data_IF_419558414466
#
_entry.id   IF_419558414466
#
_cell.length_a   1.000
_cell.length_b   1.000
_cell.length_c   1.000
_cell.angle_alpha   90.00
_cell.angle_beta   90.00
_cell.angle_gamma   90.00
#
_symmetry.space_group_name_H-M   'P 1'
#
loop_
_entity.id
_entity.type
_entity.pdbx_description
1 polymer ?
#
# COMPACT_ATOMS: atom_id res chain seq x y z
N UNK A 1 51.79 70.32 -43.46
CA UNK A 1 50.13 71.02 -43.88
C UNK A 1 49.31 69.57 -43.86
N UNK A 2 48.01 69.44 -43.69
CA UNK A 2 46.74 68.64 -43.72
C UNK A 2 46.47 67.37 -43.34
N UNK A 3 45.57 67.09 -42.36
CA UNK A 3 45.21 66.10 -41.74
C UNK A 3 44.71 65.04 -41.84
N UNK A 4 44.00 63.81 -42.52
CA UNK A 4 43.24 62.95 -41.79
C UNK A 4 43.08 61.50 -41.44
N UNK A 5 42.17 61.69 -40.52
CA UNK A 5 41.47 60.22 -40.46
C UNK A 5 41.70 58.91 -39.81
N UNK A 6 41.40 58.82 -38.42
CA UNK A 6 41.62 57.88 -37.56
C UNK A 6 39.85 57.37 -37.78
N UNK A 7 39.62 56.23 -38.38
CA UNK A 7 38.35 55.04 -38.09
C UNK A 7 38.03 54.78 -36.42
N UNK A 8 37.13 54.63 -36.38
CA UNK A 8 36.77 54.35 -34.73
C UNK A 8 36.03 53.32 -35.37
N UNK A 9 36.22 52.06 -35.36
CA UNK A 9 34.95 50.90 -35.19
C UNK A 9 34.10 50.90 -33.78
N UNK A 10 32.99 51.52 -33.95
CA UNK A 10 32.10 51.24 -32.52
C UNK A 10 31.60 49.47 -33.01
N UNK A 11 31.93 48.86 -31.74
CA UNK A 11 31.05 47.34 -32.11
C UNK A 11 30.21 47.73 -31.05
N UNK A 12 29.02 47.84 -31.55
CA UNK A 12 27.61 47.73 -30.78
C UNK A 12 27.42 46.45 -30.24
N UNK A 13 27.25 45.85 -28.59
CA UNK A 13 26.96 44.81 -28.44
C UNK A 13 25.25 45.07 -28.51
N UNK A 14 24.63 44.25 -28.85
CA UNK A 14 23.18 44.11 -28.79
C UNK A 14 22.74 43.08 -27.74
N UNK A 15 22.55 43.74 -26.72
CA UNK A 15 21.64 43.05 -25.86
C UNK A 15 20.58 42.43 -25.97
N UNK A 16 20.28 41.54 -26.11
CA UNK A 16 18.73 40.93 -26.13
C UNK A 16 18.51 40.56 -24.75
N UNK A 17 17.76 41.82 -24.24
CA UNK A 17 16.84 41.51 -23.11
C UNK A 17 15.85 40.30 -23.27
N UNK A 18 15.91 39.19 -22.76
CA UNK A 18 14.57 37.78 -23.17
C UNK A 18 13.80 38.77 -21.71
N UNK A 19 13.00 39.64 -21.81
CA UNK A 19 12.18 39.39 -21.12
C UNK A 19 10.98 38.63 -20.98
N UNK A 20 11.89 37.67 -19.57
CA UNK A 20 10.72 36.49 -19.16
C UNK A 20 9.65 37.08 -18.60
N UNK A 21 8.20 37.33 -19.51
CA UNK A 21 7.09 37.06 -18.93
C UNK A 21 6.48 36.26 -17.70
N UNK A 22 6.69 36.91 -16.48
CA UNK A 22 6.32 36.28 -15.02
C UNK A 22 4.82 35.98 -15.37
N UNK A 23 4.06 35.21 -16.11
CA UNK A 23 2.84 35.00 -16.17
C UNK A 23 2.64 34.53 -14.53
N UNK A 24 1.62 35.79 -14.13
CA UNK A 24 1.00 35.53 -12.70
C UNK A 24 0.10 34.38 -12.78
N UNK A 25 0.28 33.05 -12.97
CA UNK A 25 -0.37 32.15 -13.25
C UNK A 25 -1.92 32.59 -11.63
N UNK A 26 -2.90 32.73 -12.22
CA UNK A 26 -4.13 32.85 -11.97
C UNK A 26 -4.14 31.48 -10.31
N UNK A 27 -4.29 32.27 -9.05
CA UNK A 27 -4.40 31.48 -8.16
C UNK A 27 -6.06 30.00 -8.12
N UNK A 28 -5.20 29.02 -8.44
CA UNK A 28 -6.20 28.12 -8.46
C UNK A 28 -7.09 27.67 -6.98
N UNK A 29 -8.04 27.68 -6.80
CA UNK A 29 -8.76 27.38 -5.08
C UNK A 29 -8.48 25.69 -5.06
N UNK A 30 -8.35 25.50 -3.64
CA UNK A 30 -7.82 24.30 -3.70
C UNK A 30 -9.11 23.06 -3.76
N UNK A 31 -10.15 23.47 -3.76
CA UNK A 31 -11.51 22.71 -3.98
C UNK A 31 -10.91 22.06 -6.14
N UNK A 32 -10.23 22.60 -6.38
CA UNK A 32 -9.31 22.67 -7.99
C UNK A 32 -8.22 21.66 -8.03
N UNK A 33 -7.51 21.76 -6.92
CA UNK A 33 -6.69 21.25 -6.79
C UNK A 33 -6.23 19.63 -6.89
N UNK A 34 -5.44 18.94 -7.38
CA UNK A 34 -5.00 17.43 -7.57
C UNK A 34 -4.45 16.75 -6.37
N UNK A 35 -3.42 17.65 -5.42
CA UNK A 35 -3.10 17.47 -4.63
C UNK A 35 -3.61 17.75 -2.93
N UNK A 36 -2.63 17.42 -1.98
CA UNK A 36 -3.43 17.63 -0.80
C UNK A 36 -2.57 19.38 -0.03
N UNK A 37 -3.17 19.68 0.27
CA UNK A 37 -2.66 21.09 0.92
C UNK A 37 -2.83 21.08 2.47
N UNK A 38 -1.50 21.79 3.00
CA UNK A 38 -1.06 21.66 4.13
C UNK A 38 -0.87 23.38 3.99
N UNK A 39 -1.93 24.22 5.25
CA UNK A 39 -1.94 25.64 5.09
C UNK A 39 -1.24 25.50 6.85
N UNK A 40 0.30 26.20 6.73
CA UNK A 40 0.82 27.09 8.00
C UNK A 40 0.03 27.87 8.83
N UNK A 41 0.09 28.15 9.83
CA UNK A 41 -0.24 29.34 10.67
C UNK A 41 1.10 30.27 10.38
N UNK A 42 1.60 30.45 9.68
CA UNK A 42 2.42 31.38 9.28
C UNK A 42 1.64 31.93 8.08
N UNK A 43 0.99 31.60 7.49
CA UNK A 43 0.10 31.82 6.25
C UNK A 43 0.75 31.25 4.95
N UNK A 44 1.37 30.33 4.67
CA UNK A 44 2.15 29.70 3.69
C UNK A 44 1.64 28.25 3.66
N UNK A 45 1.48 27.93 2.32
CA UNK A 45 0.96 26.66 2.53
C UNK A 45 1.87 25.54 1.57
N UNK A 46 1.76 24.28 2.19
CA UNK A 46 2.74 23.37 1.31
C UNK A 46 1.82 22.43 0.83
N UNK A 47 2.53 21.97 -0.10
CA UNK A 47 1.31 20.98 -1.56
C UNK A 47 1.79 20.24 -1.40
N UNK A 48 0.92 18.41 -1.89
CA UNK A 48 1.90 17.54 -2.53
C UNK A 48 0.76 16.22 -1.59
N UNK A 49 1.39 15.60 -1.45
CA UNK A 49 0.75 13.89 -0.89
C UNK A 49 1.04 14.01 0.95
N UNK A 50 0.08 13.84 1.25
CA UNK A 50 0.23 13.55 3.10
C UNK A 50 0.45 12.27 3.07
N UNK A 51 1.08 11.44 3.82
CA UNK A 51 1.20 9.91 3.61
C UNK A 51 0.78 9.83 5.09
N UNK A 52 1.19 10.66 6.56
CA UNK A 52 1.06 10.12 7.59
C UNK A 52 0.43 11.50 8.56
N UNK A 53 -0.33 11.10 9.37
CA UNK A 53 -0.97 12.38 10.46
C UNK A 53 -1.15 11.54 11.80
N UNK A 54 0.09 12.13 13.01
CA UNK A 54 -0.21 11.54 14.23
C UNK A 54 -0.71 12.60 14.41
N UNK A 55 -0.32 12.44 16.03
CA UNK A 55 -0.78 13.69 17.22
C UNK A 55 0.30 15.17 17.33
N UNK A 56 1.67 14.17 16.65
CA UNK A 56 2.97 15.53 16.51
C UNK A 56 2.77 16.16 15.22
N UNK A 57 3.26 14.99 14.51
CA UNK A 57 3.81 15.75 12.67
C UNK A 57 2.87 15.33 11.55
N UNK A 58 2.54 15.97 10.87
CA UNK A 58 2.02 15.71 9.77
C UNK A 58 3.46 15.29 8.43
N UNK A 59 3.36 13.98 8.17
CA UNK A 59 4.69 13.84 6.92
C UNK A 59 4.15 13.96 5.70
N UNK A 60 4.63 14.28 4.62
CA UNK A 60 3.94 14.71 3.27
C UNK A 60 5.46 14.53 2.47
N UNK A 61 4.93 14.10 0.97
CA UNK A 61 5.50 14.00 0.27
C UNK A 61 5.49 15.16 -0.57
N UNK A 62 6.50 15.66 -1.09
CA UNK A 62 6.54 17.33 -2.15
C UNK A 62 7.19 16.62 -3.35
N UNK A 63 6.70 16.84 -4.28
CA UNK A 63 8.33 17.31 -5.48
C UNK A 63 9.15 18.26 -5.61
N UNK A 64 10.14 17.94 -5.22
CA UNK A 64 11.91 18.90 -4.68
C UNK A 64 11.45 19.81 -6.11
N UNK A 65 10.92 20.12 -7.11
CA UNK A 65 11.37 20.83 -8.40
C UNK A 65 10.29 22.08 -7.80
N UNK A 66 9.03 21.39 -7.40
CA UNK A 66 8.13 22.75 -6.61
C UNK A 66 8.46 22.80 -5.37
N UNK A 67 8.85 22.57 -4.73
CA UNK A 67 9.48 22.71 -3.22
C UNK A 67 10.85 24.19 -3.23
N UNK A 68 11.30 23.78 -3.81
CA UNK A 68 12.38 24.71 -4.67
C UNK A 68 12.13 26.17 -5.17
N UNK A 69 11.05 26.26 -5.44
CA UNK A 69 10.42 27.42 -6.37
C UNK A 69 9.68 28.09 -5.55
N UNK A 70 8.70 27.37 -4.76
CA UNK A 70 7.65 27.99 -3.78
C UNK A 70 8.01 28.11 -2.65
N UNK A 71 9.22 27.32 -1.82
CA UNK A 71 9.25 27.94 -0.49
C UNK A 71 11.35 27.24 -0.30
N UNK A 72 11.56 28.32 -0.99
CA UNK A 72 13.55 28.14 -1.21
C UNK A 72 14.02 27.47 0.71
N UNK A 73 13.46 28.47 1.28
CA UNK A 73 13.88 28.44 2.71
C UNK A 73 14.35 26.69 3.01
N UNK A 74 12.62 26.44 2.83
CA UNK A 74 12.52 24.65 3.44
C UNK A 74 12.80 23.94 2.91
N UNK A 75 12.93 24.20 1.62
CA UNK A 75 13.62 23.25 0.45
C UNK A 75 15.37 23.09 0.67
N UNK A 76 16.00 24.43 1.03
CA UNK A 76 17.53 24.32 2.06
C UNK A 76 17.19 23.77 2.81
N UNK A 77 16.32 23.66 3.66
CA UNK A 77 16.81 23.21 5.23
C UNK A 77 16.25 21.72 5.13
N UNK A 78 15.50 21.44 4.08
CA UNK A 78 15.78 19.73 3.90
C UNK A 78 16.24 18.86 3.52
N UNK A 79 17.02 19.33 2.54
CA UNK A 79 18.16 18.94 1.23
C UNK A 79 19.74 19.51 2.18
N UNK A 80 20.10 20.12 3.25
CA UNK A 80 20.83 20.26 3.69
C UNK A 80 21.60 19.14 4.37
N UNK A 81 20.97 18.28 5.08
CA UNK A 81 21.58 16.95 5.84
C UNK A 81 21.27 15.63 4.82
N UNK A 82 20.53 16.19 3.16
CA UNK A 82 19.81 14.69 2.82
C UNK A 82 20.77 13.58 2.25
N UNK A 83 22.72 14.24 1.98
CA UNK A 83 23.45 13.47 1.64
C UNK A 83 23.91 12.54 2.97
N UNK A 84 24.05 13.05 4.07
CA UNK A 84 24.15 12.31 5.94
C UNK A 84 23.15 11.38 6.16
N UNK A 85 21.89 11.96 5.81
CA UNK A 85 21.30 10.83 6.23
C UNK A 85 20.98 10.05 5.35
N UNK A 86 20.98 9.69 3.80
CA UNK A 86 20.88 9.01 2.59
C UNK A 86 22.13 8.03 3.24
N UNK A 87 23.67 8.21 3.54
CA UNK A 87 24.53 7.63 3.88
C UNK A 87 24.26 7.00 5.29
N UNK A 88 23.45 7.66 6.33
CA UNK A 88 22.78 6.58 7.92
C UNK A 88 22.24 5.98 7.41
N UNK A 89 21.23 6.06 6.40
CA UNK A 89 19.92 5.14 5.76
C UNK A 89 20.95 3.50 5.51
N UNK A 90 21.53 4.12 4.42
CA UNK A 90 21.96 2.70 3.79
C UNK A 90 23.50 2.42 4.56
N UNK A 91 23.72 2.62 6.03
CA UNK A 91 24.76 2.02 6.68
C UNK A 91 23.66 1.36 7.82
N UNK A 92 22.42 1.84 8.24
CA UNK A 92 21.84 1.13 8.93
C UNK A 92 21.24 -0.44 7.99
N UNK A 93 21.03 -0.25 6.67
CA UNK A 93 20.21 -1.59 6.17
C UNK A 93 21.46 -2.16 5.95
N UNK A 94 22.55 -1.42 5.80
CA UNK A 94 24.05 -2.77 5.52
C UNK A 94 24.03 -3.35 6.83
N UNK A 95 24.19 -2.96 8.06
CA UNK A 95 24.45 -3.31 9.23
C UNK A 95 23.27 -4.23 9.91
N UNK A 96 21.94 -4.20 9.38
CA UNK A 96 20.80 -5.26 9.13
C UNK A 96 20.98 -6.61 8.56
N UNK A 97 21.55 -6.06 7.32
CA UNK A 97 21.52 -7.35 6.47
C UNK A 97 22.57 -8.28 6.91
N UNK A 98 23.76 -7.77 7.30
CA UNK A 98 24.97 -8.62 8.06
C UNK A 98 25.15 -9.09 8.86
N UNK A 99 24.10 -8.49 9.64
CA UNK A 99 23.41 -9.31 10.84
C UNK A 99 22.79 -10.65 10.30
N UNK A 100 21.52 -10.43 9.60
CA UNK A 100 20.30 -11.03 9.06
C UNK A 100 21.37 -12.37 8.20
N UNK A 101 22.30 -12.45 7.35
CA UNK A 101 22.91 -13.36 6.98
C UNK A 101 24.12 -13.72 7.45
N UNK A 102 24.13 -13.73 9.01
CA UNK A 102 25.13 -14.35 9.70
C UNK A 102 25.07 -15.58 10.22
N UNK A 103 22.81 -15.76 10.08
CA UNK A 103 22.57 -16.85 10.35
C UNK A 103 21.50 -16.95 8.78
N UNK A 104 21.92 -17.57 7.28
CA UNK A 104 21.49 -17.30 6.19
C UNK A 104 19.95 -17.68 6.34
N UNK A 105 19.10 -17.41 5.80
CA UNK A 105 17.45 -18.10 5.29
C UNK A 105 17.88 -19.44 4.77
N UNK A 106 17.08 -20.22 4.90
CA UNK A 106 17.16 -21.89 4.31
C UNK A 106 16.26 -21.80 3.23
N UNK A 107 15.56 -21.12 2.72
CA UNK A 107 15.29 -20.72 1.18
C UNK A 107 16.40 -19.99 0.49
N UNK A 108 16.58 -20.66 -0.36
CA UNK A 108 18.17 -19.95 -1.56
C UNK A 108 17.55 -18.84 -2.13
N UNK A 109 16.42 -18.35 -2.39
CA UNK A 109 15.79 -17.65 -3.20
C UNK A 109 15.51 -16.10 -2.14
N UNK A 110 15.13 -15.78 -0.80
CA UNK A 110 15.39 -14.92 0.60
C UNK A 110 16.99 -14.85 0.42
N UNK A 111 17.68 -16.11 0.63
CA UNK A 111 18.81 -15.45 0.74
C UNK A 111 19.74 -14.94 -0.13
N UNK A 112 19.40 -15.19 -1.85
CA UNK A 112 19.82 -14.59 -2.70
C UNK A 112 19.64 -13.47 -2.88
N UNK A 113 18.03 -13.00 -2.70
CA UNK A 113 17.74 -11.86 -2.46
C UNK A 113 18.80 -10.48 -1.62
N UNK A 114 18.56 -11.03 -0.15
CA UNK A 114 19.33 -10.52 0.78
C UNK A 114 20.56 -10.32 0.53
N UNK A 115 21.34 -10.94 0.21
CA UNK A 115 22.69 -10.86 -0.62
C UNK A 115 22.85 -10.00 -1.93
N UNK A 116 22.19 -9.76 -2.79
CA UNK A 116 21.98 -8.76 -3.84
C UNK A 116 21.56 -7.76 -3.25
N UNK A 117 20.89 -7.17 -1.68
CA UNK A 117 20.63 -6.07 -1.43
C UNK A 117 21.97 -5.81 -0.48
N UNK A 118 22.41 -6.71 0.23
CA UNK A 118 24.03 -6.39 0.40
C UNK A 118 24.66 -6.02 -0.38
N UNK A 119 25.09 -6.36 -1.67
CA UNK A 119 25.69 -5.94 -2.58
C UNK A 119 25.62 -4.53 -3.05
N UNK A 120 24.50 -4.33 -3.28
CA UNK A 120 24.06 -2.99 -3.31
C UNK A 120 23.91 -1.93 -2.56
N UNK A 121 23.77 -2.31 -1.23
CA UNK A 121 24.09 -1.18 -0.42
C UNK A 121 25.51 -0.87 -0.10
N UNK A 122 26.34 -2.17 -0.64
CA UNK A 122 27.72 -2.13 -0.07
C UNK A 122 28.03 -1.16 -1.13
N UNK A 123 27.93 -1.20 -2.65
CA UNK A 123 28.44 -0.58 -3.38
C UNK A 123 28.08 1.00 -3.43
N UNK A 124 26.75 1.14 -3.05
CA UNK A 124 26.09 2.35 -2.72
C UNK A 124 27.18 3.03 -2.13
N UNK A 125 27.45 2.86 -0.84
CA UNK A 125 28.46 3.30 0.20
C UNK A 125 29.73 3.63 0.13
N UNK A 126 30.38 2.93 -1.16
CA UNK A 126 31.72 2.74 -1.66
C UNK A 126 31.53 4.11 -2.56
N UNK A 127 30.69 4.45 -3.19
CA UNK A 127 30.52 5.74 -4.12
C UNK A 127 30.75 6.67 -3.50
N UNK A 128 32.15 7.86 -3.95
CA UNK A 128 32.42 9.36 -3.53
C UNK A 128 31.15 10.04 -3.86
N UNK A 129 30.46 10.05 -5.35
CA UNK A 129 29.73 10.82 -5.44
C UNK A 129 28.77 10.95 -5.07
N UNK A 130 27.61 12.09 -4.13
CA UNK A 130 26.48 11.99 -4.21
C UNK A 130 25.16 11.10 -5.03
N UNK A 131 24.64 10.21 -4.42
CA UNK A 131 23.36 9.62 -5.36
C UNK A 131 22.82 11.11 -6.04
N UNK A 132 21.95 10.56 -6.89
CA UNK A 132 21.02 11.30 -7.81
C UNK A 132 20.23 12.05 -6.95
N UNK A 133 19.53 13.03 -6.87
CA UNK A 133 18.73 13.55 -5.74
C UNK A 133 17.16 12.74 -6.08
N UNK A 134 16.44 12.42 -5.16
CA UNK A 134 15.31 11.83 -5.81
C UNK A 134 13.70 13.32 -6.00
N UNK A 135 13.56 12.39 -6.92
CA UNK A 135 11.88 13.79 -7.77
C UNK A 135 11.24 13.96 -6.44
N UNK A 136 10.93 13.25 -5.30
CA UNK A 136 10.14 13.55 -4.06
C UNK A 136 10.92 13.47 -2.97
N UNK A 137 10.17 14.80 -2.44
CA UNK A 137 11.43 14.96 -0.59
C UNK A 137 9.77 14.57 0.50
N UNK A 138 10.70 14.10 1.51
CA UNK A 138 9.85 14.23 2.85
C UNK A 138 9.92 15.45 3.62
N UNK A 139 8.71 15.69 4.20
CA UNK A 139 8.24 16.89 4.88
C UNK A 139 7.51 16.62 6.23
N UNK A 140 8.44 16.45 7.27
CA UNK A 140 7.78 16.28 8.47
C UNK A 140 7.17 17.75 8.65
N UNK A 141 6.42 18.30 9.21
CA UNK A 141 5.58 19.35 9.93
C UNK A 141 4.52 18.81 11.08
N UNK A 142 5.46 20.06 11.80
CA UNK A 142 4.82 19.95 13.71
C UNK A 142 3.58 20.20 13.36
N UNK A 143 2.44 19.46 13.92
CA UNK A 143 0.88 19.87 14.35
C UNK A 143 1.33 21.39 14.59
N UNK A 144 1.86 21.41 15.87
CA UNK A 144 1.96 23.37 16.14
C UNK A 144 1.72 23.93 15.65
N UNK A 145 2.34 23.64 14.24
CA UNK A 145 2.66 24.64 13.18
C UNK A 145 1.53 24.76 12.03
N UNK A 146 0.82 24.25 12.04
CA UNK A 146 -0.21 23.33 11.06
C UNK A 146 -1.57 24.16 11.54
N UNK A 147 -2.04 25.20 10.74
CA UNK A 147 -3.18 25.50 10.64
C UNK A 147 -4.41 24.54 9.96
N UNK A 148 -4.38 24.51 9.11
CA UNK A 148 -5.74 23.48 8.19
C UNK A 148 -4.83 22.50 7.65
N UNK A 149 -5.17 20.95 7.20
CA UNK A 149 -5.12 20.14 6.22
C UNK A 149 -6.51 20.07 5.85
N UNK A 150 -6.20 20.19 4.70
CA UNK A 150 -6.98 19.76 3.10
C UNK A 150 -6.91 18.78 2.06
N UNK A 151 -7.11 17.55 2.49
CA UNK A 151 -7.28 16.08 1.50
C UNK A 151 -8.25 16.51 0.22
N UNK A 152 -7.54 16.09 -0.63
CA UNK A 152 -7.43 15.89 -2.32
C UNK A 152 -8.80 14.89 -2.00
N UNK A 153 -9.47 15.11 -2.66
CA UNK A 153 -10.55 13.00 -3.46
C UNK A 153 -9.90 12.80 -3.82
N UNK A 154 -9.90 11.46 -3.54
CA UNK A 154 -9.11 10.20 -3.98
C UNK A 154 -8.58 10.21 -5.66
N UNK A 155 -10.22 10.63 -6.52
CA UNK A 155 -9.60 10.72 -8.02
C UNK A 155 -8.78 11.76 -8.18
N UNK A 156 -9.01 12.39 -7.31
CA UNK A 156 -8.09 14.09 -7.89
C UNK A 156 -6.79 13.27 -7.68
N UNK A 157 -6.75 12.60 -6.59
CA UNK A 157 -5.20 12.34 -6.39
C UNK A 157 -4.58 11.36 -7.21
N UNK A 158 -5.11 10.66 -7.78
CA UNK A 158 -4.98 9.87 -8.84
C UNK A 158 -4.35 10.38 -10.01
N UNK A 159 -5.09 11.24 -10.36
CA UNK A 159 -4.74 12.25 -11.94
C UNK A 159 -3.51 12.90 -11.21
N UNK A 160 -3.10 13.46 -10.21
CA UNK A 160 -1.89 13.44 -9.57
C UNK A 160 -0.87 13.26 -9.87
N UNK A 161 -0.68 11.40 -9.14
CA UNK A 161 0.20 10.39 -9.27
C UNK A 161 0.47 10.02 -10.98
N UNK A 162 -0.83 10.03 -11.58
CA UNK A 162 -0.50 9.81 -13.15
C UNK A 162 0.63 11.25 -13.57
N UNK A 163 -0.07 12.51 -13.20
CA UNK A 163 0.42 13.78 -13.95
C UNK A 163 2.37 13.60 -13.29
N UNK A 164 2.54 13.49 -12.60
CA UNK A 164 3.33 13.46 -11.43
C UNK A 164 4.59 11.71 -12.19
N UNK A 165 3.99 10.98 -12.36
CA UNK A 165 4.54 9.78 -13.61
C UNK A 165 4.74 10.17 -14.69
N UNK A 166 4.22 10.80 -15.62
CA UNK A 166 4.76 12.21 -16.76
C UNK A 166 5.20 12.91 -16.65
N UNK A 167 6.15 13.70 -15.56
CA UNK A 167 6.47 14.80 -15.39
C UNK A 167 5.80 15.66 -15.71
N UNK A 168 4.84 16.04 -15.35
CA UNK A 168 4.18 17.32 -15.72
C UNK A 168 4.82 18.50 -15.08
N UNK A 169 4.94 19.77 -15.03
CA UNK A 169 5.45 20.78 -14.80
C UNK A 169 3.93 20.82 -13.92
N UNK A 170 4.46 21.52 -12.38
CA UNK A 170 3.82 22.35 -11.55
C UNK A 170 2.34 21.53 -11.09
N UNK A 171 2.56 20.20 -10.94
CA UNK A 171 1.08 19.67 -10.43
C UNK A 171 0.44 19.68 -9.70
N UNK A 172 1.33 20.33 -8.57
CA UNK A 172 0.48 21.15 -7.43
C UNK A 172 0.07 21.94 -7.16
N UNK A 173 0.34 23.52 -8.51
CA UNK A 173 -0.49 24.59 -8.79
C UNK A 173 -1.89 24.56 -9.54
N UNK A 174 -1.55 23.46 -10.38
CA UNK A 174 -2.59 23.47 -11.61
C UNK A 174 -3.70 22.80 -11.19
N UNK A 175 -4.76 23.42 -12.14
CA UNK A 175 -6.41 22.52 -11.98
C UNK A 175 -6.24 21.27 -12.52
N UNK A 176 -7.40 20.07 -11.43
CA UNK A 176 -7.35 19.60 -11.92
C UNK A 176 -7.86 18.59 -13.34
N UNK A 177 -8.75 19.44 -13.85
CA UNK A 177 -9.16 19.13 -14.79
C UNK A 177 -8.45 19.22 -16.57
N UNK A 178 -7.74 20.84 -15.98
CA UNK A 178 -6.15 20.65 -16.70
C UNK A 178 -5.40 19.60 -17.14
N UNK A 179 -5.03 18.64 -15.55
CA UNK A 179 -4.26 17.70 -16.05
C UNK A 179 -4.53 16.72 -16.46
N UNK A 180 -6.24 16.56 -16.32
CA UNK A 180 -6.77 15.07 -17.00
C UNK A 180 -6.95 15.90 -18.42
N UNK A 181 -7.09 16.93 -18.94
CA UNK A 181 -7.25 16.99 -20.21
C UNK A 181 -5.86 16.92 -20.94
N UNK A 182 -4.76 17.21 -19.97
CA UNK A 182 -3.35 16.97 -20.89
C UNK A 182 -3.28 15.30 -20.95
N UNK A 183 -3.27 15.15 -19.52
CA UNK A 183 -3.17 13.44 -19.50
C UNK A 183 -3.76 12.51 -20.74
N UNK A 184 -5.03 12.83 -20.68
CA UNK A 184 -5.68 12.20 -22.41
C UNK A 184 -5.34 12.49 -23.56
N UNK A 185 -4.80 13.66 -23.89
CA UNK A 185 -4.13 14.25 -24.93
C UNK A 185 -2.58 13.31 -24.93
N UNK A 186 -2.15 12.82 -24.16
CA UNK A 186 -0.91 12.16 -23.89
C UNK A 186 -1.83 10.63 -23.94
N UNK A 187 -2.93 10.35 -24.31
CA UNK A 187 -3.29 9.08 -24.46
C UNK A 187 -3.48 7.77 -23.07
N UNK A 188 -3.26 8.95 -21.71
CA UNK A 188 -3.24 7.90 -20.53
C UNK A 188 -4.66 8.50 -19.99
N UNK A 189 -4.91 7.17 -19.70
CA UNK A 189 -6.29 7.06 -18.41
C UNK A 189 -6.57 7.45 -17.01
N UNK A 190 -6.07 8.55 -16.63
CA UNK A 190 -5.94 8.75 -15.25
C UNK A 190 -7.34 8.76 -14.47
N UNK A 191 -8.38 7.60 -15.06
CA UNK A 191 -9.15 6.87 -14.28
C UNK A 191 -8.68 5.44 -13.66
N UNK A 192 -7.74 4.45 -14.35
CA UNK A 192 -7.01 3.36 -13.92
C UNK A 192 -5.94 3.44 -12.68
N UNK A 193 -5.64 2.54 -12.22
CA UNK A 193 -4.71 2.35 -11.28
C UNK A 193 -3.35 3.44 -11.37
N UNK A 194 -3.11 4.24 -10.48
CA UNK A 194 -1.55 4.63 -10.96
C UNK A 194 -0.36 3.91 -11.10
N UNK A 195 0.75 4.36 -11.76
CA UNK A 195 1.78 3.23 -11.55
C UNK A 195 2.61 3.73 -9.94
N UNK A 196 3.29 3.18 -9.34
CA UNK A 196 4.40 2.91 -7.81
C UNK A 196 5.42 3.85 -8.27
N UNK A 197 4.96 5.34 -7.52
CA UNK A 197 6.19 6.17 -7.46
C UNK A 197 7.23 6.32 -6.48
N UNK A 198 6.75 5.06 -5.55
CA UNK A 198 7.70 4.76 -4.11
C UNK A 198 9.20 4.60 -4.58
N UNK A 199 9.56 4.52 -5.78
CA UNK A 199 10.84 4.44 -5.85
C UNK A 199 11.63 6.12 -6.61
N UNK A 200 11.01 6.78 -6.65
CA UNK A 200 11.17 8.24 -7.24
C UNK A 200 11.12 9.27 -5.88
N UNK A 201 11.07 8.26 -4.74
CA UNK A 201 11.05 8.54 -2.96
C UNK A 201 12.77 8.92 -2.70
N UNK A 202 12.92 9.81 -1.60
CA UNK A 202 14.06 9.23 -1.13
C UNK A 202 14.15 8.32 -0.25
N UNK A 203 14.75 7.65 0.28
CA UNK A 203 14.46 6.22 1.41
C UNK A 203 14.15 7.06 2.70
N UNK A 204 13.90 6.37 3.63
CA UNK A 204 13.80 7.02 5.41
C UNK A 204 14.39 5.76 6.20
N UNK A 205 15.10 6.33 7.33
CA UNK A 205 15.28 5.37 8.66
C UNK A 205 14.48 4.75 8.50
N UNK A 206 14.68 3.39 9.39
CA UNK A 206 13.61 2.23 9.80
C UNK A 206 13.96 2.22 10.93
N UNK A 207 12.31 2.14 11.92
CA UNK A 207 12.81 1.84 13.37
C UNK A 207 12.33 0.11 13.37
N UNK A 208 13.03 -0.48 14.26
CA UNK A 208 13.12 -2.17 14.45
C UNK A 208 11.19 -2.68 14.02
N UNK A 209 10.49 -2.19 14.52
CA UNK A 209 9.01 -2.94 13.84
C UNK A 209 8.64 -2.49 12.43
N UNK A 210 8.81 -1.28 11.94
CA UNK A 210 9.15 -1.42 10.47
C UNK A 210 10.08 -2.46 9.86
N UNK A 211 11.07 -2.20 10.29
CA UNK A 211 12.21 -3.76 9.62
C UNK A 211 11.80 -5.17 9.95
N UNK A 212 10.93 -5.47 10.76
CA UNK A 212 10.81 -6.61 11.33
C UNK A 212 9.01 -7.12 10.20
N UNK A 213 7.83 -6.24 10.27
CA UNK A 213 7.05 -5.92 8.97
C UNK A 213 7.91 -6.14 7.87
N UNK A 214 8.96 -5.67 7.47
CA UNK A 214 9.30 -5.51 5.91
C UNK A 214 9.94 -7.02 5.69
N UNK A 215 10.51 -7.62 6.74
CA UNK A 215 11.33 -9.06 6.64
C UNK A 215 9.96 -9.72 6.59
N UNK A 216 9.09 -9.70 7.08
CA UNK A 216 7.46 -10.50 6.82
C UNK A 216 7.21 -10.67 5.88
N UNK A 217 6.78 -9.41 5.00
CA UNK A 217 6.84 -9.67 3.80
C UNK A 217 7.58 -10.38 2.99
N UNK A 218 8.95 -10.05 3.02
CA UNK A 218 9.57 -10.32 1.86
C UNK A 218 9.67 -11.99 2.45
N UNK A 219 9.84 -12.63 3.54
CA UNK A 219 9.78 -13.73 3.79
C UNK A 219 8.51 -14.27 3.33
N UNK A 220 7.27 -14.04 3.49
CA UNK A 220 6.46 -14.32 2.87
C UNK A 220 6.47 -14.49 1.42
N UNK A 221 6.90 -13.67 0.54
CA UNK A 221 6.84 -13.62 -1.09
C UNK A 221 8.21 -14.67 -1.07
N UNK A 222 9.70 -14.77 -0.53
CA UNK A 222 10.58 -15.65 -1.01
C UNK A 222 10.89 -17.16 -0.47
N UNK A 223 10.19 -17.30 0.47
CA UNK A 223 10.21 -18.50 1.36
C UNK A 223 8.61 -19.16 0.92
N UNK A 224 8.02 -20.16 2.13
CA UNK A 224 7.09 -20.41 1.63
C UNK A 224 6.37 -19.86 2.84
N UNK A 225 4.89 -19.15 1.80
CA UNK A 225 3.90 -18.59 2.04
C UNK A 225 3.01 -19.56 3.39
N UNK A 226 2.64 -18.36 4.69
CA UNK A 226 2.18 -19.32 5.89
C UNK A 226 0.46 -18.31 5.31
N UNK A 227 -0.66 -18.90 4.81
CA UNK A 227 -1.83 -18.57 4.59
C UNK A 227 -2.73 -19.19 5.23
N UNK A 228 -3.54 -18.46 5.89
CA UNK A 228 -5.31 -19.22 6.61
C UNK A 228 -6.02 -18.76 5.90
N UNK A 229 -7.09 -19.87 6.29
CA UNK A 229 -8.40 -19.08 5.00
C UNK A 229 -9.23 -19.96 6.28
N UNK A 230 -11.11 -18.95 6.76
CA UNK A 230 -11.80 -19.96 7.37
C UNK A 230 -12.96 -18.77 7.59
N UNK A 231 -13.85 -18.82 8.47
CA UNK A 231 -15.14 -18.67 8.56
C UNK A 231 -14.81 -18.03 9.85
N UNK A 232 -15.81 -17.04 10.76
CA UNK A 232 -16.17 -16.70 11.90
C UNK A 232 -14.45 -16.50 12.93
N UNK A 233 -14.80 -17.18 13.78
CA UNK A 233 -13.34 -17.22 14.48
C UNK A 233 -12.65 -18.72 14.31
N UNK A 234 -13.28 -19.44 13.04
CA UNK A 234 -12.43 -20.83 13.14
C UNK A 234 -11.05 -20.21 11.87
N UNK A 235 -10.04 -20.73 12.02
CA UNK A 235 -9.43 -20.56 10.53
C UNK A 235 -8.58 -21.66 10.72
N UNK A 236 -8.44 -22.11 8.86
CA UNK A 236 -7.48 -23.37 8.67
C UNK A 236 -6.44 -22.81 8.03
N UNK A 237 -5.05 -23.37 8.28
CA UNK A 237 -4.23 -23.35 7.42
C UNK A 237 -4.35 -24.29 5.85
N UNK A 238 -4.02 -23.06 4.71
CA UNK A 238 -4.08 -23.65 3.56
C UNK A 238 -2.38 -23.57 3.01
N UNK A 239 -2.71 -24.65 1.77
CA UNK A 239 -1.36 -24.72 1.07
C UNK A 239 -0.61 -26.03 0.40
N UNK A 240 -0.11 -26.07 -0.59
CA UNK A 240 0.42 -27.21 -1.48
C UNK A 240 0.48 -28.21 -0.53
N UNK A 241 1.18 -28.68 0.51
CA UNK A 241 1.61 -29.87 1.40
C UNK A 241 0.42 -30.01 1.82
N UNK A 242 -0.91 -30.11 2.14
CA UNK A 242 -1.75 -30.14 3.18
C UNK A 242 -2.48 -30.97 1.61
N UNK A 243 -3.16 -32.59 1.70
CA UNK A 243 -3.99 -33.32 1.68
C UNK A 243 -5.19 -32.76 1.58
N UNK A 244 -6.08 -32.92 0.75
CA UNK A 244 -7.37 -31.85 0.62
C UNK A 244 -8.09 -31.91 2.36
N UNK A 245 -8.28 -30.52 2.48
CA UNK A 245 -8.88 -30.33 3.68
C UNK A 245 -9.96 -31.52 4.04
N UNK A 246 -9.89 -32.07 5.32
CA UNK A 246 -10.51 -32.67 6.16
C UNK A 246 -11.95 -31.78 6.46
N UNK A 247 -12.89 -31.38 5.64
CA UNK A 247 -14.32 -30.92 6.05
C UNK A 247 -14.92 -31.04 6.94
N UNK A 248 -14.90 -32.43 7.53
CA UNK A 248 -15.28 -33.00 9.01
C UNK A 248 -14.82 -32.40 10.23
N UNK A 249 -13.79 -31.72 10.47
CA UNK A 249 -13.13 -31.55 11.40
C UNK A 249 -13.69 -30.09 11.54
N UNK A 250 -13.58 -29.34 10.49
CA UNK A 250 -13.97 -28.14 10.26
C UNK A 250 -15.99 -27.80 10.52
N UNK A 251 -16.10 -28.94 10.24
CA UNK A 251 -17.46 -28.36 9.81
C UNK A 251 -18.31 -28.78 11.34
N UNK A 252 -17.74 -29.64 12.03
CA UNK A 252 -17.82 -29.70 13.75
C UNK A 252 -17.50 -28.80 14.30
N UNK A 253 -16.34 -27.69 14.27
CA UNK A 253 -15.86 -26.79 14.62
C UNK A 253 -17.00 -25.45 14.54
N UNK A 254 -17.56 -25.81 13.20
CA UNK A 254 -18.12 -24.11 12.85
C UNK A 254 -19.72 -24.57 13.19
N UNK A 255 -20.12 -25.37 13.21
CA UNK A 255 -21.36 -26.01 14.28
C UNK A 255 -21.80 -26.17 15.54
N UNK A 256 -20.69 -26.28 16.46
CA UNK A 256 -20.42 -25.82 17.64
C UNK A 256 -20.43 -24.31 18.07
N UNK A 257 -19.39 -23.58 16.91
CA UNK A 257 -19.65 -22.41 17.34
C UNK A 257 -21.03 -21.64 16.96
N UNK A 258 -21.25 -22.42 16.13
CA UNK A 258 -23.01 -21.34 15.81
C UNK A 258 -23.94 -21.91 16.93
N UNK A 259 -23.55 -23.22 17.40
CA UNK A 259 -24.55 -23.50 18.64
C UNK A 259 -23.91 -22.58 19.98
N UNK A 260 -22.84 -22.45 20.31
CA UNK A 260 -22.09 -21.69 21.58
C UNK A 260 -22.73 -19.94 21.21
N UNK A 261 -22.40 -19.58 19.84
CA UNK A 261 -22.99 -18.08 19.66
C UNK A 261 -24.64 -17.82 19.82
N UNK A 262 -25.58 -18.83 19.47
CA UNK A 262 -26.89 -18.54 19.34
C UNK A 262 -27.23 -19.01 21.14
N UNK A 263 -26.90 -19.86 21.54
CA UNK A 263 -26.59 -19.79 23.13
C UNK A 263 -26.61 -18.68 24.09
N UNK A 264 -25.10 -18.05 23.48
CA UNK A 264 -24.55 -16.77 24.16
C UNK A 264 -25.76 -15.51 23.52
N UNK A 265 -26.34 -15.20 22.85
CA UNK A 265 -27.45 -14.33 21.83
C UNK A 265 -28.54 -14.61 22.65
N UNK A 266 -29.27 -15.69 23.04
CA UNK A 266 -30.50 -16.27 24.04
C UNK A 266 -30.27 -15.80 25.54
N UNK A 267 -28.33 -15.81 26.19
CA UNK A 267 -28.82 -15.34 27.50
C UNK A 267 -28.01 -13.93 27.46
N UNK A 268 -28.05 -12.85 26.38
CA UNK A 268 -28.41 -11.60 26.70
C UNK A 268 -27.56 -11.09 27.23
N UNK A 269 -26.18 -11.03 26.57
CA UNK A 269 -25.08 -10.47 26.77
C UNK A 269 -24.67 -9.22 25.57
N UNK A 270 -25.53 -8.24 25.39
CA UNK A 270 -25.14 -6.89 24.35
C UNK A 270 -23.68 -6.05 24.92
N UNK A 271 -23.20 -6.82 24.09
CA UNK A 271 -21.73 -5.65 24.27
C UNK A 271 -21.44 -4.62 23.20
N UNK A 272 -21.34 -3.84 23.76
CA UNK A 272 -20.63 -2.43 22.80
C UNK A 272 -19.60 -2.56 21.94
N UNK A 273 -19.67 -1.90 20.35
CA UNK A 273 -18.31 -1.75 20.13
C UNK A 273 -17.26 -1.18 21.03
N UNK A 274 -16.36 -1.69 21.56
CA UNK A 274 -15.01 -1.43 21.91
C UNK A 274 -14.14 -0.65 20.77
N UNK A 275 -13.80 -0.40 20.61
CA UNK A 275 -12.21 -0.37 19.82
C UNK A 275 -11.23 -1.60 19.79
N UNK A 276 -10.25 -2.12 19.02
CA UNK A 276 -9.98 -3.19 18.86
C UNK A 276 -8.21 -2.97 19.75
N UNK A 277 -8.37 -3.12 20.28
CA UNK A 277 -6.78 -3.54 21.50
C UNK A 277 -5.98 -4.99 21.17
N UNK A 278 -4.72 -5.33 20.82
CA UNK A 278 -3.89 -6.34 20.99
C UNK A 278 -4.34 -7.67 20.68
N UNK A 279 -4.29 -7.94 18.74
CA UNK A 279 -4.94 -9.30 18.16
C UNK A 279 -6.37 -9.43 18.33
N UNK A 280 -7.19 -9.59 17.04
CA UNK A 280 -8.31 -9.83 17.31
C UNK A 280 -8.34 -11.11 17.29
N UNK A 281 -9.53 -11.55 18.14
CA UNK A 281 -9.59 -13.30 18.59
C UNK A 281 -9.34 -14.40 17.45
N UNK A 282 -9.81 -13.80 16.18
CA UNK A 282 -9.80 -14.54 14.75
C UNK A 282 -8.46 -15.07 14.81
N UNK A 283 -7.85 -13.99 15.26
CA UNK A 283 -5.99 -14.48 14.66
C UNK A 283 -5.15 -15.34 15.53
N UNK A 284 -5.75 -15.82 17.07
CA UNK A 284 -5.30 -16.30 18.14
C UNK A 284 -4.32 -17.28 17.53
N UNK A 285 -5.59 -18.66 17.10
CA UNK A 285 -5.08 -19.86 16.62
C UNK A 285 -3.94 -19.68 15.29
N UNK A 286 -4.11 -19.14 14.44
CA UNK A 286 -3.31 -18.30 13.31
C UNK A 286 -1.90 -18.19 13.48
N UNK A 287 -1.52 -17.30 14.88
CA UNK A 287 -0.53 -16.73 15.14
C UNK A 287 -0.04 -17.56 16.17
N UNK A 288 -0.25 -18.43 17.02
CA UNK A 288 -0.34 -19.70 17.51
C UNK A 288 0.75 -20.77 16.88
N UNK A 289 0.17 -20.99 15.62
CA UNK A 289 0.59 -21.67 14.53
C UNK A 289 1.60 -21.28 13.99
N UNK A 290 2.09 -19.96 13.68
CA UNK A 290 2.88 -19.37 13.07
C UNK A 290 4.18 -19.03 13.88
N UNK A 291 3.88 -19.20 15.13
CA UNK A 291 4.98 -19.19 16.17
C UNK A 291 5.78 -20.34 16.59
N UNK A 292 4.91 -21.55 15.79
CA UNK A 292 5.67 -23.21 16.17
C UNK A 292 6.33 -23.03 15.10
N UNK A 293 6.13 -22.71 13.89
CA UNK A 293 6.76 -22.96 12.56
C UNK A 293 7.55 -21.86 11.95
N UNK A 294 7.71 -21.02 13.63
CA UNK A 294 9.10 -19.68 13.38
C UNK A 294 9.00 -18.81 12.22
N UNK A 295 7.95 -18.76 11.72
CA UNK A 295 7.31 -17.66 10.44
C UNK A 295 7.42 -16.42 11.15
N UNK A 296 7.62 -15.29 10.16
CA UNK A 296 8.02 -13.78 10.39
C UNK A 296 6.44 -13.22 10.06
N UNK A 297 5.97 -13.70 9.18
CA UNK A 297 4.37 -13.67 8.83
C UNK A 297 3.74 -14.30 8.21
N UNK A 298 2.45 -14.56 8.22
CA UNK A 298 1.27 -15.08 7.90
C UNK A 298 0.39 -13.90 7.22
N UNK A 299 -0.73 -14.44 6.41
CA UNK A 299 -2.04 -14.48 6.07
C UNK A 299 -3.01 -14.94 6.29
N UNK A 300 -4.34 -14.14 7.09
CA UNK A 300 -5.54 -14.86 7.29
C UNK A 300 -6.73 -14.07 6.32
N UNK A 301 -7.50 -14.85 5.89
CA UNK A 301 -8.69 -14.43 5.44
C UNK A 301 -9.91 -15.21 5.96
N UNK A 302 -10.91 -14.17 6.56
CA UNK A 302 -12.08 -14.77 6.89
C UNK A 302 -13.18 -14.31 5.76
N UNK A 303 -13.85 -15.30 5.48
CA UNK A 303 -15.64 -15.30 4.71
C UNK A 303 -16.64 -14.91 5.90
N UNK A 304 -16.99 -13.81 5.71
CA UNK A 304 -18.34 -13.27 6.49
C UNK A 304 -19.66 -13.74 5.10
N UNK A 305 -20.76 -14.60 5.62
CA UNK A 305 -21.72 -14.48 4.83
C UNK A 305 -22.97 -13.76 5.02
N UNK A 306 -23.32 -12.99 4.26
CA UNK A 306 -24.38 -11.67 4.87
C UNK A 306 -25.26 -12.03 4.01
N UNK A 307 -26.32 -13.34 4.25
CA UNK A 307 -26.97 -13.93 3.55
C UNK A 307 -28.47 -12.65 3.15
N UNK A 308 -28.40 -12.16 4.45
CA UNK A 308 -29.82 -11.06 4.45
C UNK A 308 -29.44 -10.14 3.51
N UNK A 309 -28.61 -9.85 3.42
CA UNK A 309 -27.84 -8.51 2.48
C UNK A 309 -27.43 -8.78 1.04
N UNK A 310 -27.87 -10.49 0.64
CA UNK A 310 -27.10 -10.88 -0.59
C UNK A 310 -25.88 -10.83 -0.70
N UNK A 311 -24.89 -10.85 0.16
CA UNK A 311 -23.21 -10.22 0.23
C UNK A 311 -22.73 -10.97 0.41
N UNK A 312 -21.44 -11.69 -0.10
CA UNK A 312 -20.34 -12.08 0.45
C UNK A 312 -19.30 -11.28 0.63
N UNK A 313 -18.82 -11.16 1.51
CA UNK A 313 -17.56 -10.27 2.84
C UNK A 313 -16.37 -11.00 3.09
N UNK A 314 -15.34 -10.95 1.97
CA UNK A 314 -13.96 -11.56 2.63
C UNK A 314 -13.25 -10.57 3.41
N UNK A 315 -12.63 -10.39 4.27
CA UNK A 315 -11.83 -9.62 5.32
C UNK A 315 -10.32 -10.87 4.50
N UNK A 316 -9.61 -9.96 4.77
CA UNK A 316 -7.97 -10.44 4.38
C UNK A 316 -6.92 -9.41 5.50
N UNK A 317 -6.21 -9.91 6.06
CA UNK A 317 -4.84 -9.41 6.83
C UNK A 317 -3.28 -9.97 6.24
N UNK A 318 -2.58 -9.33 6.60
CA UNK A 318 -1.40 -10.08 6.79
C UNK A 318 -0.66 -9.52 8.09
N UNK A 319 -0.16 -10.49 8.97
CA UNK A 319 0.15 -10.22 10.46
C UNK A 319 1.74 -10.56 10.32
N UNK A 320 2.49 -9.76 11.06
CA UNK A 320 3.86 -9.60 10.89
C UNK A 320 4.15 -10.30 12.78
N UNK A 321 5.49 -10.56 13.03
CA UNK A 321 5.78 -10.78 14.21
C UNK A 321 6.52 -9.41 14.45
N UNK A 322 6.67 -8.80 15.63
CA UNK A 322 7.47 -7.75 15.60
C UNK A 322 8.95 -7.86 16.93
N UNK A 323 9.37 -7.38 16.99
CA UNK A 323 10.63 -7.59 17.55
C UNK A 323 10.61 -8.13 19.21
N UNK A 324 9.24 -7.68 20.30
CA UNK A 324 8.78 -7.68 21.25
C UNK A 324 8.21 -9.48 21.26
N UNK A 325 8.13 -9.97 20.34
CA UNK A 325 7.02 -10.73 19.93
C UNK A 325 5.61 -10.75 19.49
N UNK A 326 5.11 -9.87 19.62
CA UNK A 326 3.70 -9.50 19.17
C UNK A 326 3.61 -9.89 17.88
N UNK A 327 1.87 -10.24 17.62
CA UNK A 327 1.51 -9.91 16.35
C UNK A 327 1.04 -8.67 15.97
N UNK A 328 1.27 -8.23 15.16
CA UNK A 328 0.77 -6.78 14.50
C UNK A 328 0.49 -7.12 13.25
N UNK A 329 -1.07 -6.88 13.05
CA UNK A 329 -1.43 -6.71 11.50
C UNK A 329 -1.18 -5.41 10.92
N UNK A 330 0.09 -5.30 10.06
CA UNK A 330 0.65 -4.89 8.94
C UNK A 330 0.11 -4.32 8.07
N UNK A 331 -1.13 -4.96 7.31
CA UNK A 331 -2.30 -4.40 6.45
C UNK A 331 -3.50 -5.22 6.46
N UNK A 332 -4.62 -4.90 5.96
CA UNK A 332 -5.85 -5.70 6.05
C UNK A 332 -6.66 -4.78 4.66
N UNK A 333 -7.32 -5.68 4.29
CA UNK A 333 -8.28 -5.39 3.30
C UNK A 333 -9.81 -6.22 3.62
N UNK A 334 -11.07 -5.09 2.98
CA UNK A 334 -12.42 -5.88 3.41
C UNK A 334 -12.58 -5.82 1.78
N UNK A 335 -13.54 -6.86 1.12
CA UNK A 335 -13.97 -6.89 -0.02
C UNK A 335 -15.43 -7.58 -0.35
N UNK A 336 -16.59 -7.02 -0.75
CA UNK A 336 -17.76 -7.37 -0.69
C UNK A 336 -18.37 -7.23 -2.02
N UNK A 337 -18.78 -8.06 -2.47
CA UNK A 337 -19.65 -8.72 -4.16
C UNK A 337 -20.92 -9.26 -3.16
N UNK A 338 -21.84 -8.65 -4.42
CA UNK A 338 -23.20 -9.19 -4.22
C UNK A 338 -23.26 -10.18 -4.85
N UNK A 339 -24.16 -11.09 -4.43
CA UNK A 339 -24.10 -12.39 -5.01
C UNK A 339 -25.61 -12.54 -5.55
N UNK A 340 -26.44 -11.68 -5.44
CA UNK A 340 -27.28 -11.65 -6.74
C UNK A 340 -27.28 -11.14 -8.25
N UNK A 341 -26.36 -10.74 -8.45
CA UNK A 341 -25.40 -11.01 -9.31
C UNK A 341 -24.95 -12.14 -10.51
N UNK A 342 -25.46 -12.39 -11.74
CA UNK A 342 -24.82 -13.61 -11.91
C UNK A 342 -23.38 -13.30 -12.52
N UNK A 343 -22.73 -14.50 -12.39
CA UNK A 343 -21.17 -14.35 -12.63
C UNK A 343 -20.94 -15.46 -13.36
N UNK A 344 -21.50 -15.93 -14.41
CA UNK A 344 -21.30 -16.57 -15.57
C UNK A 344 -19.95 -18.19 -15.48
N UNK A 345 -18.89 -17.27 -15.84
CA UNK A 345 -17.47 -18.13 -15.66
C UNK A 345 -17.27 -18.66 -14.23
N UNK A 346 -17.40 -18.02 -13.49
CA UNK A 346 -17.21 -18.36 -11.85
C UNK A 346 -18.46 -19.59 -11.54
N UNK A 347 -19.41 -19.39 -11.73
CA UNK A 347 -20.90 -20.56 -11.60
C UNK A 347 -20.31 -21.43 -12.49
N UNK A 348 -20.01 -21.57 -13.45
CA UNK A 348 -19.71 -22.48 -14.37
C UNK A 348 -18.47 -23.50 -13.42
N UNK A 349 -17.61 -23.05 -13.05
CA UNK A 349 -16.22 -23.66 -12.65
C UNK A 349 -16.36 -24.31 -11.41
N UNK A 350 -17.54 -23.63 -10.45
CA UNK A 350 -17.74 -23.81 -9.16
C UNK A 350 -18.69 -25.49 -9.76
N UNK A 351 -19.52 -25.17 -10.20
CA UNK A 351 -20.60 -26.57 -10.35
C UNK A 351 -19.87 -27.52 -11.56
N UNK A 352 -18.62 -27.31 -11.82
CA UNK A 352 -17.90 -28.64 -12.16
C UNK A 352 -17.32 -28.67 -11.28
N UNK A 353 -16.54 -28.31 -10.04
CA UNK A 353 -15.90 -28.66 -8.86
C UNK A 353 -16.46 -30.50 -8.46
N UNK A 354 -15.69 -31.32 -8.56
CA UNK A 354 -15.75 -32.49 -8.07
C UNK A 354 -16.10 -32.64 -6.94
N UNK A 355 -16.03 -31.93 -6.12
CA UNK A 355 -16.88 -32.12 -4.50
C UNK A 355 -17.68 -31.37 -4.31
N UNK A 356 -18.39 -30.40 -5.60
CA UNK A 356 -19.19 -29.83 -5.81
C UNK A 356 -20.68 -30.52 -6.23
N UNK A 357 -19.69 -31.35 -7.46
CA UNK A 357 -20.76 -32.68 -8.49
C UNK A 357 -21.09 -33.17 -7.24
N UNK A 358 -20.51 -34.08 -6.45
CA UNK A 358 -20.91 -34.85 -5.54
C UNK A 358 -21.95 -34.76 -4.63
N UNK A 359 -21.93 -33.60 -4.53
CA UNK A 359 -22.70 -32.93 -3.39
C UNK A 359 -24.16 -32.62 -4.26
N UNK A 360 -24.11 -31.81 -5.04
CA UNK A 360 -25.52 -31.85 -6.16
C UNK A 360 -26.11 -33.00 -6.92
N UNK A 361 -24.98 -33.86 -6.97
CA UNK A 361 -25.62 -35.45 -7.18
C UNK A 361 -26.90 -35.89 -6.34
N UNK A 362 -26.20 -35.79 -5.00
CA UNK A 362 -26.60 -36.02 -3.71
C UNK A 362 -28.19 -35.06 -3.43
N UNK A 363 -27.74 -34.30 -3.51
CA UNK A 363 -29.25 -32.97 -3.31
C UNK A 363 -30.13 -33.03 -4.38
N UNK A 364 -29.82 -33.50 -5.66
CA UNK A 364 -30.68 -33.61 -6.86
C UNK A 364 -31.46 -34.86 -6.71
N UNK A 365 -31.47 -35.80 -5.93
CA UNK A 365 -31.70 -36.99 -5.47
C UNK A 365 -33.24 -37.03 -4.27
N UNK A 366 -33.45 -35.56 -4.01
CA UNK A 366 -34.16 -35.37 -2.97
C UNK A 366 -35.05 -34.29 -3.62
N UNK A 367 -35.64 -33.90 -4.76
CA UNK A 367 -36.51 -33.32 -5.53
C UNK A 367 -36.51 -31.67 -6.08
N UNK A 368 -37.41 -31.47 -6.61
CA UNK A 368 -37.46 -30.11 -7.55
C UNK A 368 -37.69 -28.94 -6.66
N UNK A 369 -37.39 -29.07 -5.37
CA UNK A 369 -37.14 -27.70 -4.38
C UNK A 369 -35.73 -27.33 -4.14
N UNK A 370 -34.90 -28.14 -4.98
CA UNK A 370 -33.47 -28.08 -4.31
C UNK A 370 -32.84 -27.06 -4.81
N UNK A 371 -32.91 -27.16 -6.73
CA UNK A 371 -32.60 -26.32 -7.42
C UNK A 371 -32.38 -24.83 -7.45
N UNK A 372 -33.65 -24.23 -6.85
CA UNK A 372 -33.35 -22.62 -6.49
C UNK A 372 -32.08 -22.37 -5.61
N UNK A 373 -32.05 -22.99 -4.28
CA UNK A 373 -31.42 -22.91 -3.30
C UNK A 373 -29.80 -23.42 -3.49
N UNK A 374 -29.37 -24.73 -4.09
CA UNK A 374 -28.42 -24.44 -5.20
C UNK A 374 -28.17 -24.28 -6.02
N UNK A 375 -28.72 -23.03 -6.99
CA UNK A 375 -28.17 -21.94 -7.79
C UNK A 375 -27.93 -20.80 -7.25
N UNK A 376 -28.49 -20.29 -5.67
CA UNK A 376 -27.88 -19.22 -4.58
C UNK A 376 -26.82 -19.75 -4.19
N UNK A 377 -26.57 -21.12 -3.85
CA UNK A 377 -25.51 -21.43 -3.12
C UNK A 377 -24.29 -21.08 -4.28
N UNK A 378 -24.19 -21.29 -5.32
CA UNK A 378 -23.14 -21.47 -6.41
C UNK A 378 -22.81 -19.95 -6.85
N UNK A 379 -24.19 -19.20 -6.49
CA UNK A 379 -23.62 -17.61 -7.22
C UNK A 379 -23.42 -17.03 -6.12
N UNK A 380 -23.43 -17.34 -4.70
CA UNK A 380 -22.72 -17.06 -3.04
C UNK A 380 -21.26 -17.19 -3.58
N UNK A 381 -20.72 -18.89 -4.16
CA UNK A 381 -19.46 -19.17 -4.15
C UNK A 381 -19.07 -18.18 -4.64
N UNK A 382 -19.41 -17.87 -6.11
CA UNK A 382 -19.02 -17.01 -6.88
C UNK A 382 -18.65 -15.70 -6.59
N UNK A 383 -19.62 -15.19 -5.77
CA UNK A 383 -19.43 -13.91 -5.12
C UNK A 383 -18.47 -13.85 -4.40
N UNK A 384 -18.25 -14.75 -3.48
CA UNK A 384 -16.81 -15.36 -2.48
C UNK A 384 -15.50 -15.29 -3.17
N UNK A 385 -15.70 -16.50 -4.28
CA UNK A 385 -14.41 -16.30 -5.10
C UNK A 385 -13.88 -14.79 -5.66
N UNK A 386 -14.99 -13.89 -6.78
CA UNK A 386 -14.51 -12.61 -6.71
C UNK A 386 -14.21 -11.85 -5.46
N UNK A 387 -14.57 -11.83 -4.49
CA UNK A 387 -14.19 -11.16 -3.42
C UNK A 387 -13.10 -11.19 -3.05
N UNK A 388 -12.03 -12.34 -3.07
CA UNK A 388 -11.27 -13.31 -2.46
C UNK A 388 -10.25 -12.95 -3.47
N UNK A 389 -10.40 -13.26 -4.96
CA UNK A 389 -9.68 -12.36 -6.22
C UNK A 389 -9.67 -10.85 -5.94
N UNK A 390 -10.38 -10.06 -5.52
CA UNK A 390 -10.08 -8.71 -5.61
C UNK A 390 -9.13 -8.53 -3.83
N UNK A 391 -9.60 -8.91 -3.34
CA UNK A 391 -8.83 -9.41 -2.28
C UNK A 391 -7.47 -9.24 -2.07
N UNK A 392 -6.86 -10.53 -2.87
CA UNK A 392 -5.62 -10.81 -3.66
C UNK A 392 -4.75 -10.15 -4.43
N UNK A 393 -5.59 -9.47 -4.82
CA UNK A 393 -5.06 -8.37 -6.11
C UNK A 393 -4.40 -6.87 -5.18
N UNK A 394 -5.29 -6.61 -4.34
CA UNK A 394 -4.63 -5.31 -3.24
C UNK A 394 -3.37 -6.05 -2.43
N UNK A 395 -3.46 -7.07 -1.87
CA UNK A 395 -2.34 -7.90 -1.49
C UNK A 395 -1.25 -7.61 -1.88
N UNK A 396 -1.63 -8.25 -3.03
CA UNK A 396 0.21 -8.26 -3.91
C UNK A 396 0.55 -7.04 -4.60
N UNK A 397 -0.45 -6.41 -4.80
CA UNK A 397 -0.40 -5.02 -4.80
C UNK A 397 0.58 -4.26 -3.87
N UNK A 398 0.01 -4.25 -2.60
CA UNK A 398 1.01 -4.27 -1.39
C UNK A 398 1.63 -4.34 -1.21
N UNK A 399 2.30 -5.51 -1.17
CA UNK A 399 3.52 -6.44 -0.91
C UNK A 399 4.25 -6.26 -1.94
N UNK A 400 4.18 -6.26 -3.02
CA UNK A 400 5.21 -5.97 -4.21
C UNK A 400 5.79 -4.59 -3.90
N UNK A 401 5.07 -3.43 -4.00
CA UNK A 401 6.01 -2.18 -3.71
C UNK A 401 7.27 -2.88 -2.47
N UNK A 402 7.37 -3.33 -1.92
CA UNK A 402 8.07 -3.88 -0.84
C UNK A 402 9.36 -4.72 -1.13
N UNK A 403 8.93 -5.52 -2.24
CA UNK A 403 9.93 -6.55 -2.60
C UNK A 403 11.30 -6.01 -3.93
N UNK A 404 11.13 -4.58 -4.04
CA UNK A 404 12.03 -3.94 -4.84
C UNK A 404 12.65 -3.33 -4.44
N UNK A 405 13.29 -3.29 -2.58
CA UNK A 405 14.05 -2.52 -2.02
C UNK A 405 13.73 -2.44 -0.55
N UNK A 406 14.77 -2.95 0.22
CA UNK A 406 14.35 -3.00 1.68
C UNK A 406 14.59 -1.83 1.87
N UNK A 407 15.24 -0.52 1.99
CA UNK A 407 15.06 0.85 1.94
C UNK A 407 14.12 1.10 1.07
N UNK A 408 12.97 0.53 0.63
CA UNK A 408 12.03 1.67 0.25
C UNK A 408 10.34 2.19 0.81
N UNK A 409 9.82 2.68 0.47
CA UNK A 409 8.41 3.45 0.99
C UNK A 409 8.28 3.07 2.40
N UNK A 410 8.43 4.38 3.01
CA UNK A 410 7.60 3.75 4.85
C UNK A 410 6.68 2.48 4.52
N UNK A 411 6.71 1.80 5.88
CA UNK A 411 5.70 1.07 5.74
C UNK A 411 4.93 1.31 6.96
N UNK A 412 3.93 2.11 7.24
CA UNK A 412 3.16 2.59 8.12
C UNK A 412 1.91 2.06 8.62
N UNK A 413 1.20 1.77 9.19
CA UNK A 413 0.25 0.97 10.03
C UNK A 413 -0.30 1.25 11.20
N UNK A 414 -1.49 1.65 11.86
CA UNK A 414 -1.91 1.95 13.37
C UNK A 414 -1.95 0.76 14.21
N UNK A 415 -1.78 1.34 15.23
CA UNK A 415 -1.60 -0.16 16.37
C UNK A 415 -3.17 -0.30 16.42
#
# INVERSE_FOLDING_TARGET
>A
MSLTRIRRYAVGTLLLVIAAEAHAQKAVPTSQLAVDVVALKSGRSVRGAVVKMDAAVVSMVVSRTWLQHSSPELFQKTVANEAQLQRKIAEQLRDRLHRLLETPPQDPRLSFFLKQELERVTAQLSRQEPADPSQFLWLDLEQGTIAKVTRAAVDRQRVAMWAWNELLPNVESRDVHELERELKQRKIDSTTHPPDLTNRLAPQLQDDREWAARLALVGYAFDKPLDFQGTGNVLVRIGADQKAIDVAPVLSKVLQSQVDTLLSDLLGESTAVKAPSKESEWLKSASAEANELSVRGFRATRVDVKVDRGQAVVQTVFAAKMPDGSWETVWQATEAQDSTKPRADAEAKIAEDPQVKKILEAVNSFGSGADDKVRQAIRFGAATMAAQQAADGRFYEFRDRYLKRLDGPPLAWTK
#
